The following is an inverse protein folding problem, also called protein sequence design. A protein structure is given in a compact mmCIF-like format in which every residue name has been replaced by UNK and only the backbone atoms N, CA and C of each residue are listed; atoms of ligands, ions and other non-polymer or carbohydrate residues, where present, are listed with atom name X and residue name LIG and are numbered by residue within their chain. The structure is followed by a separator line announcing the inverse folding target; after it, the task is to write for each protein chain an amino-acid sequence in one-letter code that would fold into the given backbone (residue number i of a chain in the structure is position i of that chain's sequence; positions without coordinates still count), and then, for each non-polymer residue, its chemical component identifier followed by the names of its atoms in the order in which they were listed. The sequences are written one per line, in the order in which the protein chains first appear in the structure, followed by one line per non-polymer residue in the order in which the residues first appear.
data_IF_755797221899
#
_entry.id   IF_755797221899
#
_cell.length_a   1.000
_cell.length_b   1.000
_cell.length_c   1.000
_cell.angle_alpha   90.00
_cell.angle_beta   90.00
_cell.angle_gamma   90.00
#
_symmetry.space_group_name_H-M   'P 1'
#
loop_
_entity.id
_entity.type
_entity.pdbx_description
1 polymer ?
#
# COMPACT_ATOMS: atom_id res chain seq x y z
N UNK A 1 -2.26 -11.93 -8.00
CA UNK A 1 -2.08 -10.94 -6.88
C UNK A 1 -4.36 -11.06 -6.69
N UNK A 2 -4.62 -10.98 -7.61
CA UNK A 2 -6.55 -11.20 -7.02
C UNK A 2 -6.21 -13.01 -6.63
N UNK A 3 -5.90 -13.89 -7.42
CA UNK A 3 -6.31 -15.15 -6.46
C UNK A 3 -5.18 -15.61 -5.26
N UNK A 4 -3.96 -14.80 -4.84
CA UNK A 4 -3.50 -14.81 -3.65
C UNK A 4 -4.38 -14.21 -2.37
N UNK A 5 -4.61 -13.07 -3.06
CA UNK A 5 -5.59 -12.40 -2.21
C UNK A 5 -6.55 -13.21 -1.29
N UNK A 6 -7.80 -13.42 -2.55
CA UNK A 6 -8.98 -14.09 -2.47
C UNK A 6 -8.88 -15.92 -2.20
N UNK A 7 -7.53 -16.21 -1.59
CA UNK A 7 -7.05 -17.38 -1.50
C UNK A 7 -6.79 -16.99 0.11
N UNK A 8 -6.32 -15.69 0.48
CA UNK A 8 -5.64 -15.50 1.92
C UNK A 8 -6.85 -15.67 2.81
N UNK A 9 -8.00 -14.41 1.83
CA UNK A 9 -9.75 -14.59 2.27
C UNK A 9 -10.34 -15.95 2.42
N UNK A 10 -10.10 -16.79 1.87
CA UNK A 10 -10.42 -18.20 1.80
C UNK A 10 -10.12 -19.05 2.79
N UNK A 11 -8.50 -19.24 2.83
CA UNK A 11 -8.51 -19.84 3.80
C UNK A 11 -8.59 -19.50 5.42
N UNK A 12 -8.45 -18.26 5.32
CA UNK A 12 -8.77 -17.74 6.65
C UNK A 12 -10.40 -18.20 6.87
N UNK A 13 -10.70 -18.25 6.07
CA UNK A 13 -12.13 -18.97 6.56
C UNK A 13 -12.43 -19.95 6.27
N UNK A 14 -11.68 -20.80 5.56
CA UNK A 14 -11.91 -22.38 5.02
C UNK A 14 -11.29 -23.09 6.28
N UNK A 15 -10.58 -22.24 7.29
CA UNK A 15 -9.57 -22.81 8.55
C UNK A 15 -10.58 -22.70 9.32
N UNK A 16 -11.32 -21.67 9.42
CA UNK A 16 -12.47 -21.33 10.81
C UNK A 16 -13.55 -22.31 10.90
N UNK A 17 -13.89 -23.21 10.38
CA UNK A 17 -14.84 -24.38 10.66
C UNK A 17 -15.55 -24.93 9.96
N UNK A 18 -15.64 -25.15 8.67
CA UNK A 18 -16.58 -26.46 8.17
C UNK A 18 -17.78 -25.47 7.67
N UNK A 19 -18.44 -24.39 8.32
CA UNK A 19 -19.14 -23.64 7.84
C UNK A 19 -19.16 -22.95 6.42
N UNK A 20 -20.46 -23.39 5.54
CA UNK A 20 -20.11 -22.79 4.29
C UNK A 20 -20.88 -21.50 4.19
N UNK A 21 -19.42 -19.98 3.77
CA UNK A 21 -19.61 -19.13 3.55
C UNK A 21 -20.45 -18.46 2.63
N UNK A 22 -21.58 -17.82 2.77
CA UNK A 22 -21.92 -17.23 1.57
C UNK A 22 -21.12 -15.80 0.77
N UNK A 23 -21.47 -16.06 0.00
CA UNK A 23 -20.60 -15.55 -1.23
C UNK A 23 -20.54 -13.97 -0.60
N UNK A 24 -21.48 -13.19 0.13
CA UNK A 24 -21.64 -12.29 0.29
C UNK A 24 -21.43 -11.49 1.63
N UNK A 25 -20.50 -12.71 2.43
CA UNK A 25 -19.09 -12.59 3.48
C UNK A 25 -18.18 -12.13 3.31
N UNK A 26 -17.66 -12.72 1.60
CA UNK A 26 -16.50 -12.62 1.24
C UNK A 26 -16.11 -11.18 0.85
N UNK A 27 -14.81 -10.66 1.40
CA UNK A 27 -14.44 -9.86 1.20
C UNK A 27 -13.50 -9.48 -0.37
N UNK A 28 -13.88 -8.80 -1.15
CA UNK A 28 -13.18 -8.88 -2.47
C UNK A 28 -11.86 -7.92 -2.39
N UNK A 29 -12.36 -6.79 -2.30
CA UNK A 29 -11.01 -6.02 -2.32
C UNK A 29 -10.22 -6.39 -1.36
N UNK A 30 -8.61 -5.94 -1.49
CA UNK A 30 -6.96 -6.00 -0.71
C UNK A 30 -6.23 -5.76 -1.33
N UNK A 31 -5.39 -5.47 -0.46
CA UNK A 31 -3.98 -5.01 -1.26
C UNK A 31 -3.20 -5.81 -2.18
N UNK A 32 -3.33 -7.01 -2.68
CA UNK A 32 -2.68 -7.94 -3.45
C UNK A 32 -3.60 -7.05 -4.51
N UNK A 33 -5.12 -7.53 -4.26
CA UNK A 33 -5.90 -7.34 -5.50
C UNK A 33 -5.74 -5.31 -6.29
N UNK A 34 -5.65 -4.54 -5.45
CA UNK A 34 -5.42 -3.68 -5.83
C UNK A 34 -3.85 -3.20 -6.65
N UNK A 35 -3.35 -3.84 -5.73
CA UNK A 35 -1.38 -4.10 -6.37
C UNK A 35 -1.75 -4.62 -8.13
N UNK A 36 -2.40 -5.67 -8.08
CA UNK A 36 -2.69 -6.32 -9.23
C UNK A 36 -3.39 -5.35 -10.38
N UNK A 37 -4.13 -4.34 -10.11
CA UNK A 37 -4.96 -3.81 -10.94
C UNK A 37 -3.92 -2.42 -11.22
N UNK A 38 -3.35 -1.92 -10.20
CA UNK A 38 -2.86 -1.17 -10.41
C UNK A 38 -1.51 -1.39 -11.67
N UNK A 39 -0.86 -2.69 -11.43
CA UNK A 39 0.30 -3.17 -12.62
C UNK A 39 -0.54 -3.38 -13.51
N UNK A 40 -1.46 -4.05 -13.76
CA UNK A 40 -2.35 -3.86 -15.51
C UNK A 40 -2.52 -2.77 -15.95
N UNK A 41 -2.91 -1.75 -15.69
CA UNK A 41 -3.39 -0.29 -15.78
C UNK A 41 -1.82 0.16 -16.08
N UNK A 42 -0.95 0.41 -15.31
CA UNK A 42 0.35 0.39 -15.52
C UNK A 42 0.93 -0.05 -16.98
N UNK A 43 0.80 -1.08 -16.78
CA UNK A 43 1.66 -2.23 -18.26
C UNK A 43 1.01 -1.70 -19.32
N UNK A 44 -0.45 -1.60 -19.39
CA UNK A 44 -0.90 -0.82 -20.46
C UNK A 44 -0.68 0.72 -20.78
N UNK A 45 -0.33 1.09 -20.15
CA UNK A 45 0.05 2.73 -20.08
C UNK A 45 1.29 2.61 -20.89
N UNK A 46 2.11 1.66 -20.03
CA UNK A 46 3.61 2.12 -20.50
C UNK A 46 3.80 1.15 -21.78
N UNK A 47 3.05 -0.09 -22.62
CA UNK A 47 3.35 -0.30 -24.01
C UNK A 47 2.14 0.50 -25.27
N UNK A 48 1.16 1.50 -24.73
CA UNK A 48 0.52 1.93 -25.65
C UNK A 48 0.47 3.68 -25.52
N UNK A 49 1.15 4.22 -24.42
CA UNK A 49 1.48 5.78 -24.32
C UNK A 49 3.00 6.14 -24.47
N UNK A 50 3.07 7.13 -24.57
CA UNK A 50 4.37 8.40 -24.30
C UNK A 50 4.73 9.14 -22.70
N UNK A 51 5.77 8.85 -22.27
CA UNK A 51 5.76 9.42 -20.89
C UNK A 51 4.69 10.46 -20.37
N UNK A 52 4.91 11.30 -21.97
CA UNK A 52 3.90 12.76 -21.50
C UNK A 52 2.19 12.51 -21.24
N UNK A 53 1.80 11.21 -21.91
CA UNK A 53 0.46 10.97 -21.77
C UNK A 53 0.33 10.42 -20.55
N UNK A 54 1.28 9.55 -20.15
CA UNK A 54 1.13 8.91 -18.72
C UNK A 54 1.19 10.47 -17.74
N UNK A 55 1.97 11.08 -17.79
CA UNK A 55 1.93 12.55 -16.81
C UNK A 55 0.90 13.00 -17.17
N UNK A 56 -0.17 13.12 -18.08
CA UNK A 56 -0.96 13.89 -18.34
C UNK A 56 -2.39 13.06 -18.03
N UNK A 57 -1.90 12.04 -17.79
CA UNK A 57 -3.14 11.22 -17.18
C UNK A 57 -2.89 10.79 -15.62
N UNK A 58 -1.72 10.91 -15.60
CA UNK A 58 -1.58 10.85 -13.46
C UNK A 58 -2.51 12.42 -13.11
N UNK A 59 -2.26 13.38 -14.06
CA UNK A 59 -2.37 14.85 -13.40
C UNK A 59 -4.07 14.61 -13.40
N UNK A 60 -4.24 14.37 -14.52
CA UNK A 60 -6.25 13.65 -14.24
C UNK A 60 -7.10 13.09 -13.23
N UNK A 61 -6.34 12.12 -12.99
CA UNK A 61 -6.45 11.04 -12.14
C UNK A 61 -6.25 11.78 -10.79
N UNK A 62 -5.44 12.75 -10.68
CA UNK A 62 -5.21 13.38 -9.04
C UNK A 62 -6.36 14.33 -9.29
N UNK A 63 -6.71 15.18 -9.73
CA UNK A 63 -7.10 16.59 -10.01
C UNK A 63 -8.29 15.86 -9.85
N UNK A 64 -8.79 15.26 -10.90
CA UNK A 64 -10.33 14.35 -11.07
C UNK A 64 -11.08 13.90 -9.47
N UNK A 65 -9.92 13.22 -8.86
CA UNK A 65 -10.15 12.67 -7.95
C UNK A 65 -10.20 13.25 -6.81
N UNK A 66 -9.67 14.70 -6.54
CA UNK A 66 -10.34 15.59 -5.89
C UNK A 66 -11.63 16.35 -5.90
N UNK A 67 -11.58 16.54 -7.56
CA UNK A 67 -12.80 17.06 -7.72
C UNK A 67 -13.65 16.45 -7.61
N UNK A 68 -13.84 15.02 -7.73
CA UNK A 68 -15.04 14.48 -7.88
C UNK A 68 -15.61 13.96 -5.94
N UNK A 69 -14.22 13.88 -5.30
CA UNK A 69 -14.36 13.69 -3.73
C UNK A 69 -14.92 15.00 -2.69
N UNK A 70 -14.84 15.99 -3.26
CA UNK A 70 -14.75 17.24 -2.73
C UNK A 70 -16.26 17.72 -3.19
N UNK A 71 -16.91 17.91 -3.97
CA UNK A 71 -17.63 18.71 -5.13
C UNK A 71 -19.07 17.70 -5.23
N UNK A 72 -18.62 16.40 -5.44
CA UNK A 72 -19.89 15.46 -5.74
C UNK A 72 -20.72 14.80 -4.58
N UNK A 73 -21.76 15.19 -4.71
CA UNK A 73 -22.40 15.22 -3.07
C UNK A 73 -23.14 13.49 -2.96
N UNK A 74 -22.90 13.01 -1.57
CA UNK A 74 -22.76 11.71 -1.17
C UNK A 74 -24.65 12.03 -1.12
N UNK A 75 -25.66 10.94 -1.40
CA UNK A 75 -26.79 11.10 -0.90
C UNK A 75 -27.26 10.83 0.55
N UNK A 76 -28.19 12.20 0.90
CA UNK A 76 -28.58 12.37 2.43
C UNK A 76 -27.25 12.77 3.08
N UNK A 77 -25.96 13.01 3.00
CA UNK A 77 -24.92 13.34 3.18
C UNK A 77 -23.97 14.79 3.00
N UNK A 78 -24.24 14.84 1.72
CA UNK A 78 -23.52 15.66 1.13
C UNK A 78 -22.65 16.14 0.81
N UNK A 79 -21.70 17.24 -0.01
CA UNK A 79 -20.71 17.33 -0.73
C UNK A 79 -19.36 17.14 0.55
N UNK A 80 -17.92 17.38 0.00
CA UNK A 80 -16.63 17.28 0.73
C UNK A 80 -16.90 16.29 1.97
N UNK A 81 -17.51 15.45 2.06
CA UNK A 81 -17.20 14.57 3.32
C UNK A 81 -16.15 13.78 3.50
N UNK A 82 -15.51 13.76 4.35
CA UNK A 82 -14.31 12.56 3.74
C UNK A 82 -14.17 12.08 5.20
N UNK A 83 -14.85 11.74 5.90
CA UNK A 83 -15.13 10.73 6.91
C UNK A 83 -15.50 9.29 6.61
N UNK A 84 -14.92 8.38 7.81
CA UNK A 84 -15.20 6.37 7.30
C UNK A 84 -16.46 6.27 7.09
N UNK A 85 -17.21 5.46 6.04
CA UNK A 85 -18.03 5.42 5.87
C UNK A 85 -19.32 6.22 5.36
N UNK A 86 -18.76 7.50 5.63
CA UNK A 86 -19.77 8.95 4.78
C UNK A 86 -19.54 9.42 3.35
N UNK A 87 -18.07 8.96 2.76
CA UNK A 87 -17.74 9.60 2.33
C UNK A 87 -18.07 8.98 0.59
N UNK A 88 -17.66 9.63 -0.30
CA UNK A 88 -18.07 9.29 -1.89
C UNK A 88 -17.47 8.02 -2.29
N UNK A 89 -16.44 7.70 -1.84
CA UNK A 89 -15.58 6.31 -2.43
C UNK A 89 -16.08 5.04 -1.40
N UNK A 90 -16.67 5.96 -0.48
CA UNK A 90 -17.94 4.48 0.45
C UNK A 90 -18.77 4.08 -0.02
N UNK A 91 -19.21 5.44 -0.77
CA UNK A 91 -20.85 5.12 -1.31
C UNK A 91 -20.92 4.58 -2.08
N UNK A 92 -19.82 4.64 -3.71
CA UNK A 92 -19.43 3.79 -4.80
C UNK A 92 -18.80 2.33 -4.57
N UNK A 93 -18.09 2.19 -3.48
CA UNK A 93 -18.03 0.98 -3.41
C UNK A 93 -18.69 0.32 -2.27
N UNK A 94 -19.76 0.71 -1.51
CA UNK A 94 -21.01 -0.43 -1.59
C UNK A 94 -22.24 -0.57 -2.43
N UNK A 95 -21.99 0.30 -3.47
CA UNK A 95 -22.62 0.42 -4.70
C UNK A 95 -22.16 -1.05 -5.39
N UNK A 96 -20.62 -0.97 -5.82
CA UNK A 96 -20.15 -1.70 -6.99
C UNK A 96 -19.75 -3.14 -6.57
N UNK A 97 -19.12 -3.09 -5.49
CA UNK A 97 -18.68 -4.14 -4.65
C UNK A 97 -19.39 -5.32 -3.95
N UNK A 98 -19.94 -6.42 -4.75
CA UNK A 98 -20.38 -7.49 -3.99
C UNK A 98 -19.73 -8.05 -2.80
N UNK A 99 -20.39 -8.25 -1.89
CA UNK A 99 -19.67 -9.00 -0.67
C UNK A 99 -19.32 -7.87 0.44
N UNK A 100 -18.28 -8.47 1.00
CA UNK A 100 -18.30 -7.58 2.45
C UNK A 100 -17.23 -6.64 2.19
N UNK A 101 -17.52 -5.85 3.12
CA UNK A 101 -16.14 -4.03 2.83
C UNK A 101 -15.61 -4.60 3.95
N UNK A 102 -14.27 -3.81 4.39
CA UNK A 102 -13.24 -3.97 5.89
C UNK A 102 -14.01 -3.65 6.82
N UNK A 103 -14.44 -2.80 6.98
CA UNK A 103 -14.77 -1.99 8.62
C UNK A 103 -16.73 -2.20 7.90
N UNK A 104 -17.41 -3.23 7.03
CA UNK A 104 -19.03 -3.31 6.94
C UNK A 104 -19.06 -2.06 6.01
N UNK A 105 -18.80 -0.91 6.44
CA UNK A 105 -19.52 0.33 5.42
C UNK A 105 -18.15 1.17 4.29
N UNK A 106 -17.29 0.63 4.33
CA UNK A 106 -16.11 1.07 3.74
C UNK A 106 -15.13 0.15 3.65
N UNK A 107 -14.13 0.35 2.80
CA UNK A 107 -12.58 -0.49 2.28
C UNK A 107 -11.82 0.47 1.91
N UNK A 108 -10.71 0.30 2.79
CA UNK A 108 -9.15 1.18 2.40
C UNK A 108 -9.23 0.82 0.95
N UNK A 109 -9.18 -0.16 0.57
CA UNK A 109 -8.30 -1.19 -0.97
C UNK A 109 -9.90 -1.03 -2.28
N UNK A 110 -10.82 0.09 -1.42
CA UNK A 110 -12.11 -0.12 -2.44
C UNK A 110 -11.49 0.16 -3.80
N UNK A 111 -12.40 0.12 -4.81
CA UNK A 111 -12.87 0.19 -6.25
C UNK A 111 -12.54 1.70 -6.86
N UNK A 112 -12.86 2.82 -5.58
CA UNK A 112 -12.62 3.97 -6.16
C UNK A 112 -11.75 5.01 -5.85
N UNK A 113 -10.66 4.45 -4.71
CA UNK A 113 -9.60 4.75 -4.30
C UNK A 113 -8.42 4.15 -4.98
N UNK A 114 -8.93 3.06 -5.95
CA UNK A 114 -7.83 2.72 -7.00
C UNK A 114 -7.71 3.15 -7.87
N UNK A 115 -8.31 4.67 -8.71
CA UNK A 115 -8.18 5.90 -9.34
C UNK A 115 -6.68 6.10 -8.94
N UNK A 116 -6.48 6.77 -7.87
CA UNK A 116 -5.39 7.24 -7.68
C UNK A 116 -4.30 6.73 -6.98
N UNK A 117 -4.61 5.53 -7.30
CA UNK A 117 -3.56 4.14 -6.71
C UNK A 117 -2.62 3.65 -7.76
N UNK A 118 -3.70 3.83 -8.95
CA UNK A 118 -3.30 4.15 -10.32
C UNK A 118 -2.10 5.30 -10.53
N UNK A 119 -2.48 6.08 -10.36
CA UNK A 119 -1.33 7.34 -10.23
C UNK A 119 -0.33 7.22 -9.40
N UNK A 120 -0.22 6.46 -8.32
CA UNK A 120 1.14 6.39 -7.53
C UNK A 120 1.61 5.36 -8.30
N UNK A 121 1.21 4.17 -9.60
CA UNK A 121 1.84 3.28 -10.28
C UNK A 121 2.58 4.19 -11.30
N UNK A 122 1.66 5.07 -11.97
CA UNK A 122 2.30 5.47 -12.81
C UNK A 122 3.66 6.89 -12.69
N UNK A 123 3.20 7.32 -11.48
CA UNK A 123 4.77 7.89 -10.90
C UNK A 123 5.70 6.93 -11.00
N UNK A 124 5.83 6.04 -10.48
CA UNK A 124 6.54 4.96 -10.34
C UNK A 124 7.28 4.69 -11.68
N UNK A 125 6.23 4.35 -12.46
CA UNK A 125 7.12 4.28 -13.82
C UNK A 125 7.59 5.94 -14.72
N UNK A 126 7.13 6.84 -14.30
CA UNK A 126 7.91 7.71 -14.86
C UNK A 126 9.28 8.05 -13.81
N UNK A 127 9.53 7.41 -12.72
CA UNK A 127 10.69 7.19 -12.04
C UNK A 127 11.65 6.22 -13.23
N UNK A 128 10.76 5.63 -13.53
CA UNK A 128 11.50 4.03 -14.32
C UNK A 128 12.03 5.20 -15.28
N UNK A 129 11.61 5.43 -16.25
CA UNK A 129 12.36 5.98 -17.33
C UNK A 129 12.93 7.18 -16.91
N UNK A 130 12.80 7.81 -15.79
CA UNK A 130 13.88 8.82 -15.40
C UNK A 130 15.17 7.72 -15.56
N UNK A 131 15.17 6.62 -14.44
CA UNK A 131 16.19 5.83 -14.28
C UNK A 131 16.93 5.05 -15.41
N UNK A 132 16.36 4.68 -16.72
CA UNK A 132 16.87 4.60 -17.64
C UNK A 132 17.19 5.04 -18.83
N UNK A 133 16.74 6.68 -18.49
CA UNK A 133 16.94 7.60 -19.61
C UNK A 133 18.80 7.76 -20.10
N UNK A 134 18.93 8.61 -21.12
CA UNK A 134 20.87 8.36 -21.47
C UNK A 134 21.45 9.82 -20.13
N UNK A 135 20.68 10.35 -19.50
CA UNK A 135 21.12 10.97 -18.62
C UNK A 135 22.14 10.40 -17.50
N UNK A 136 23.08 11.82 -17.06
CA UNK A 136 24.22 11.03 -16.18
C UNK A 136 23.56 10.78 -15.12
N UNK A 137 24.33 9.65 -14.46
CA UNK A 137 24.06 8.94 -12.69
C UNK A 137 23.53 9.91 -12.02
N UNK A 138 24.69 11.34 -11.64
CA UNK A 138 24.25 12.56 -10.92
C UNK A 138 23.27 13.06 -11.50
N UNK A 139 23.23 13.46 -12.90
CA UNK A 139 21.82 14.69 -13.33
C UNK A 139 20.17 13.45 -12.93
N UNK A 140 20.17 12.32 -12.86
CA UNK A 140 19.06 11.17 -12.48
C UNK A 140 18.92 11.55 -10.43
N UNK A 141 19.72 11.61 -10.29
CA UNK A 141 19.56 11.91 -9.00
C UNK A 141 19.22 13.11 -8.50
N UNK A 142 19.83 14.43 -8.76
CA UNK A 142 19.46 15.49 -9.02
C UNK A 142 18.19 15.89 -9.00
N UNK A 143 17.53 14.99 -10.54
CA UNK A 143 16.24 15.12 -10.84
C UNK A 143 15.45 14.48 -9.90
N UNK A 144 15.43 13.31 -9.41
CA UNK A 144 14.93 12.43 -8.85
C UNK A 144 14.89 13.41 -6.93
N UNK A 145 16.45 14.17 -6.51
CA UNK A 145 15.44 15.26 -5.35
C UNK A 145 14.92 16.14 -5.81
N UNK A 146 14.70 16.79 -6.68
CA UNK A 146 13.88 18.12 -7.09
C UNK A 146 12.63 17.35 -7.50
N UNK A 147 12.08 16.48 -7.81
CA UNK A 147 10.72 15.66 -8.08
C UNK A 147 10.68 15.59 -6.94
N UNK A 148 11.22 14.86 -5.66
CA UNK A 148 11.11 14.45 -4.57
C UNK A 148 10.45 15.92 -3.72
N UNK A 149 11.67 16.88 -3.61
CA UNK A 149 10.98 17.86 -2.86
C UNK A 149 9.77 18.42 -3.46
N UNK A 150 9.61 18.90 -4.69
CA UNK A 150 8.47 19.08 -5.16
C UNK A 150 7.24 18.51 -4.70
N UNK A 151 6.97 16.86 -4.79
CA UNK A 151 5.72 16.17 -4.63
C UNK A 151 5.42 16.63 -3.35
N UNK A 152 7.05 16.90 -1.77
CA UNK A 152 6.56 16.68 -0.60
C UNK A 152 5.98 17.84 -0.32
N UNK A 153 6.45 19.50 -1.42
CA UNK A 153 6.20 20.91 -0.73
C UNK A 153 4.31 21.01 -1.39
N UNK A 154 4.14 20.30 -2.50
CA UNK A 154 2.71 19.99 -3.35
C UNK A 154 1.85 19.81 -2.82
N UNK A 155 2.72 18.28 -1.80
CA UNK A 155 1.43 17.50 -0.90
C UNK A 155 1.10 18.30 0.50
N UNK A 156 1.83 19.22 1.04
CA UNK A 156 1.67 19.69 2.04
C UNK A 156 0.92 21.31 1.75
N UNK A 157 0.78 21.98 0.85
CA UNK A 157 0.10 22.97 -0.13
C UNK A 157 -1.35 22.45 0.11
N UNK A 158 -1.63 21.12 -0.64
CA UNK A 158 -2.37 20.97 -1.18
C UNK A 158 -3.31 19.82 0.11
N UNK A 159 -2.73 19.59 1.21
CA UNK A 159 -3.57 19.40 2.28
C UNK A 159 -4.80 20.55 2.86
N UNK A 160 -3.93 21.68 2.89
CA UNK A 160 -4.97 22.33 2.76
C UNK A 160 -6.42 22.60 2.32
N UNK A 161 -6.51 21.68 1.22
CA UNK A 161 -7.82 21.50 0.62
C UNK A 161 -8.37 19.80 0.86
N UNK A 162 -7.35 19.14 0.84
CA UNK A 162 -7.34 17.53 0.87
C UNK A 162 -6.20 17.00 1.54
N UNK A 163 -7.34 16.81 3.37
CA UNK A 163 -5.99 15.76 3.77
C UNK A 163 -5.11 14.61 3.30
N UNK A 164 -3.99 14.31 3.76
CA UNK A 164 -3.25 13.64 3.41
C UNK A 164 -3.44 12.32 4.20
N UNK A 165 -4.23 11.27 3.85
CA UNK A 165 -5.45 10.08 4.05
C UNK A 165 -4.95 9.01 3.58
N UNK A 166 -4.37 7.76 3.75
CA UNK A 166 -3.97 6.96 3.85
C UNK A 166 -5.46 5.63 2.82
N UNK A 167 -6.22 5.76 4.08
CA UNK A 167 -7.74 4.97 3.80
C UNK A 167 -8.34 5.39 2.30
N UNK A 168 -8.54 6.94 2.29
CA UNK A 168 -8.95 7.23 0.65
C UNK A 168 -8.13 7.17 -0.29
N UNK A 169 -6.54 7.32 -0.33
CA UNK A 169 -5.55 7.25 -0.81
C UNK A 169 -5.36 8.70 -2.01
N UNK A 170 -6.02 9.36 -0.94
CA UNK A 170 -6.07 10.84 -1.41
C UNK A 170 -4.69 11.53 -2.37
N UNK A 171 -5.56 12.44 -3.20
CA UNK A 171 -4.36 12.72 -4.35
C UNK A 171 -2.95 13.10 -3.46
N UNK A 172 -3.18 14.02 -2.46
CA UNK A 172 -2.11 14.71 -1.50
C UNK A 172 -1.46 13.32 -0.83
N UNK A 173 -2.25 12.25 -0.63
CA UNK A 173 -0.88 11.04 -0.40
C UNK A 173 -0.39 10.58 -1.42
N UNK A 174 -0.81 10.52 -2.33
CA UNK A 174 -0.28 10.01 -3.35
C UNK A 174 1.00 10.81 -3.62
N UNK A 175 0.93 12.32 -3.80
CA UNK A 175 2.27 13.31 -3.30
C UNK A 175 3.01 12.93 -2.48
N UNK A 176 2.38 12.80 -1.02
CA UNK A 176 3.38 12.35 -0.02
C UNK A 176 4.43 11.58 -0.04
N UNK A 177 3.34 10.19 -0.12
CA UNK A 177 4.14 8.88 -0.80
C UNK A 177 5.53 8.94 -1.76
N UNK A 178 4.75 9.79 -2.88
CA UNK A 178 5.85 9.66 -3.80
C UNK A 178 6.90 10.71 -3.27
N UNK A 179 6.70 11.47 -3.22
CA UNK A 179 7.88 12.51 -2.72
C UNK A 179 8.91 11.34 -1.54
N UNK A 180 8.44 11.59 -0.70
CA UNK A 180 9.48 10.48 -0.11
C UNK A 180 10.08 9.28 -0.75
N UNK A 181 9.25 8.57 -1.62
CA UNK A 181 9.73 7.39 -2.75
C UNK A 181 10.84 7.55 -3.56
N UNK A 182 10.80 9.25 -3.83
CA UNK A 182 11.72 9.87 -4.87
C UNK A 182 13.05 9.62 -4.01
N UNK A 183 13.43 10.98 -3.10
CA UNK A 183 14.12 11.05 -1.97
C UNK A 183 14.94 9.97 -1.68
N UNK A 184 14.43 8.92 -1.11
CA UNK A 184 14.93 7.96 -0.65
C UNK A 184 15.62 7.21 -1.68
N UNK A 185 15.16 6.53 -3.12
CA UNK A 185 15.62 5.94 -4.28
C UNK A 185 16.69 6.92 -4.48
N UNK A 186 16.71 8.28 -4.72
CA UNK A 186 18.04 8.89 -5.00
C UNK A 186 18.86 8.70 -3.93
N UNK A 187 18.66 9.13 -2.71
CA UNK A 187 19.49 8.75 -1.70
C UNK A 187 20.46 7.54 -1.47
N UNK A 188 19.32 5.91 -2.03
CA UNK A 188 20.03 4.72 -2.01
C UNK A 188 20.66 4.76 -3.45
N UNK A 189 20.17 5.10 -4.82
CA UNK A 189 21.19 5.23 -6.01
C UNK A 189 22.44 5.88 -5.83
N UNK A 190 22.78 6.85 -4.72
CA UNK A 190 23.96 8.04 -4.34
C UNK A 190 24.86 6.97 -3.45
N UNK A 191 24.22 6.25 -2.80
CA UNK A 191 24.88 5.50 -1.35
C UNK A 191 25.61 4.23 -2.64
N UNK A 192 24.62 3.45 -2.78
CA UNK A 192 24.67 1.80 -3.52
C UNK A 192 25.54 2.44 -5.13
N UNK A 193 25.81 2.99 -5.82
CA UNK A 193 25.88 2.95 -7.28
C UNK A 193 26.93 4.23 -7.59
N UNK A 194 27.10 5.33 -6.66
CA UNK A 194 27.85 6.62 -6.61
C UNK A 194 29.12 6.02 -5.76
N UNK A 195 28.55 6.31 -4.49
CA UNK A 195 29.60 5.43 -3.51
C UNK A 195 30.56 4.46 -3.16
N UNK A 196 29.46 3.31 -3.70
CA UNK A 196 29.87 2.13 -3.90
C UNK A 196 29.87 0.96 -2.42
N UNK A 197 28.95 1.48 -1.64
CA UNK A 197 28.80 1.23 -0.32
C UNK A 197 27.40 0.73 0.15
N UNK A 198 27.54 -0.63 -0.33
CA UNK A 198 26.97 -2.22 -0.81
C UNK A 198 26.65 -3.22 0.43
N UNK A 199 27.63 -2.98 1.46
CA UNK A 199 27.78 -4.08 2.56
C UNK A 199 26.62 -4.04 2.91
N UNK A 200 25.69 -3.03 3.46
CA UNK A 200 23.99 -3.36 3.90
C UNK A 200 23.02 -3.84 3.23
N UNK A 201 23.32 -3.84 2.02
CA UNK A 201 22.14 -3.92 1.07
C UNK A 201 22.04 -5.13 0.89
N UNK A 202 22.43 -6.26 1.33
CA UNK A 202 22.13 -7.32 1.02
C UNK A 202 20.78 -8.19 1.80
N UNK A 203 20.98 -7.50 2.96
CA UNK A 203 19.03 -6.99 3.65
C UNK A 203 18.20 -6.76 3.19
N UNK A 204 18.15 -5.86 2.28
CA UNK A 204 17.75 -5.04 1.14
C UNK A 204 16.97 -5.86 0.08
N UNK A 205 18.10 -6.61 -0.28
CA UNK A 205 18.02 -7.47 -1.39
C UNK A 205 17.19 -8.64 -1.10
N UNK A 206 17.45 -9.30 -0.05
CA UNK A 206 16.95 -10.49 0.45
C UNK A 206 15.17 -10.51 0.49
N UNK A 207 14.93 -9.31 1.43
CA UNK A 207 13.54 -8.99 1.18
C UNK A 207 12.69 -8.33 -0.31
N UNK A 208 13.66 -7.37 -1.06
CA UNK A 208 13.33 -7.02 -1.98
C UNK A 208 12.73 -7.73 -2.99
N UNK A 209 13.67 -9.09 -3.21
CA UNK A 209 13.46 -9.88 -4.09
C UNK A 209 12.34 -11.21 -4.22
N UNK A 210 12.07 -11.20 -3.08
CA UNK A 210 10.89 -12.04 -2.52
C UNK A 210 10.18 -11.54 -1.76
N UNK A 211 9.50 -10.21 -2.42
CA UNK A 211 8.66 -9.29 -1.55
C UNK A 211 7.10 -9.48 -1.10
N UNK A 212 6.89 -10.46 -2.53
CA UNK A 212 5.48 -10.92 -2.78
C UNK A 212 5.07 -12.01 -1.79
N UNK A 213 6.50 -12.87 -2.19
CA UNK A 213 6.19 -14.12 -0.82
C UNK A 213 6.12 -13.87 0.09
N UNK A 214 7.07 -12.87 0.75
CA UNK A 214 7.11 -12.58 2.05
C UNK A 214 5.99 -12.07 2.68
N UNK A 215 5.08 -11.31 1.77
CA UNK A 215 4.35 -10.76 2.03
C UNK A 215 2.99 -12.04 2.05
N UNK A 216 3.05 -12.51 1.33
CA UNK A 216 1.81 -14.09 1.80
C UNK A 216 2.43 -14.55 2.52
N UNK A 217 3.52 -14.99 2.83
CA UNK A 217 4.30 -15.91 4.33
C UNK A 217 3.94 -14.58 4.89
N UNK A 218 3.78 -13.52 5.62
CA UNK A 218 3.34 -12.71 6.69
C UNK A 218 1.72 -12.74 6.83
N UNK A 219 0.73 -13.08 5.84
CA UNK A 219 -0.54 -12.91 6.26
C UNK A 219 -0.64 -14.32 6.91
N UNK A 220 -0.23 -15.72 6.37
CA UNK A 220 -0.17 -17.08 6.89
C UNK A 220 0.56 -16.98 8.41
N UNK A 221 0.91 -16.53 8.34
CA UNK A 221 2.35 -16.19 10.07
C UNK A 221 1.25 -15.77 10.56
N UNK A 222 0.28 -14.66 10.34
CA UNK A 222 -0.08 -14.06 11.54
C UNK A 222 -1.13 -14.68 11.87
N UNK A 223 -1.98 -15.68 10.69
CA UNK A 223 -3.41 -16.47 11.46
C UNK A 223 -2.24 -17.37 12.35
N UNK A 224 -1.55 -17.88 11.79
CA UNK A 224 -1.14 -18.65 13.04
C UNK A 224 -0.56 -17.95 14.27
N UNK A 225 -0.24 -16.75 14.31
CA UNK A 225 0.22 -15.87 15.72
C UNK A 225 -0.94 -16.11 16.33
N UNK A 226 -2.23 -15.39 15.99
CA UNK A 226 -3.25 -14.97 16.53
C UNK A 226 -4.36 -15.57 16.88
N UNK A 227 -4.37 -17.09 15.57
CA UNK A 227 -5.50 -17.70 15.73
C UNK A 227 -5.89 -18.70 15.87
N UNK A 228 -4.47 -19.59 15.31
CA UNK A 228 -4.50 -21.00 14.98
C UNK A 228 -4.88 -21.60 16.91
N UNK A 229 -4.00 -21.11 17.42
CA UNK A 229 -4.22 -21.56 19.07
C UNK A 229 -5.15 -21.18 19.75
N UNK A 230 -6.29 -20.08 19.23
CA UNK A 230 -7.09 -19.50 19.94
C UNK A 230 -6.78 -18.62 20.75
N UNK A 231 -7.11 -19.04 22.43
CA UNK A 231 -7.10 -17.93 23.62
C UNK A 231 -5.31 -18.48 23.73
N UNK A 232 -4.93 -19.56 23.70
CA UNK A 232 -3.08 -19.74 23.86
C UNK A 232 -2.55 -19.74 22.46
N UNK A 233 -3.08 -18.54 22.03
CA UNK A 233 -2.22 -17.72 20.65
C UNK A 233 -0.57 -17.63 20.88
N UNK A 234 0.55 -18.12 19.52
CA UNK A 234 1.58 -17.61 20.21
C UNK A 234 1.87 -15.91 20.69
N UNK A 235 1.00 -15.07 20.16
CA UNK A 235 0.82 -13.34 20.28
C UNK A 235 0.58 -13.34 22.01
N UNK A 236 -0.31 -14.21 22.28
CA UNK A 236 -0.61 -14.09 24.06
C UNK A 236 0.04 -14.66 24.57
N UNK A 237 0.96 -15.77 24.61
CA UNK A 237 1.90 -16.27 24.74
C UNK A 237 3.16 -15.03 25.06
N UNK A 238 3.33 -14.70 24.00
CA UNK A 238 4.87 -13.94 23.75
C UNK A 238 4.47 -13.06 24.28
N UNK A 239 3.57 -12.07 23.29
CA UNK A 239 3.56 -10.94 24.21
C UNK A 239 2.65 -9.93 25.39
N UNK A 240 1.88 -11.10 26.06
CA UNK A 240 0.96 -11.62 27.09
C UNK A 240 1.77 -11.69 28.20
N UNK A 241 2.66 -12.94 27.96
CA UNK A 241 3.93 -13.08 28.76
C UNK A 241 4.72 -12.04 29.08
N UNK A 242 4.88 -10.77 28.48
CA UNK A 242 6.32 -10.11 28.50
C UNK A 242 5.03 -8.90 29.41
N UNK A 243 3.96 -8.80 29.13
CA UNK A 243 3.24 -7.31 29.96
C UNK A 243 2.66 -7.99 31.35
N UNK A 244 2.55 -9.53 31.50
CA UNK A 244 2.13 -10.39 32.78
C UNK A 244 3.67 -9.87 33.40
N UNK A 245 5.07 -9.69 32.97
CA UNK A 245 6.21 -9.91 34.10
C UNK A 245 6.54 -8.20 34.11
N UNK A 246 5.29 -7.44 33.61
CA UNK A 246 6.35 -6.02 34.09
C UNK A 246 6.50 -5.15 33.08
N UNK A 247 6.95 -5.21 31.52
CA UNK A 247 6.89 -5.08 30.47
C UNK A 247 5.97 -4.21 30.17
N UNK A 248 6.08 -2.54 29.83
CA UNK A 248 5.42 -1.73 29.31
C UNK A 248 4.83 -2.31 28.24
N UNK A 249 3.89 -1.89 27.56
CA UNK A 249 2.94 -2.23 26.57
C UNK A 249 3.55 -1.96 25.13
N UNK A 250 3.78 -0.93 24.95
CA UNK A 250 4.75 -0.27 23.65
C UNK A 250 5.96 -1.25 23.24
N UNK A 251 6.49 -1.11 24.25
CA UNK A 251 7.85 -2.06 24.43
C UNK A 251 7.67 -3.33 24.03
N UNK A 252 6.73 -4.05 24.41
CA UNK A 252 6.06 -5.75 24.38
C UNK A 252 6.32 -6.00 22.82
N UNK A 253 4.95 -4.91 22.66
CA UNK A 253 4.57 -4.44 20.99
C UNK A 253 5.97 -4.26 20.54
N UNK A 254 6.35 -3.33 20.40
CA UNK A 254 8.11 -3.14 19.61
C UNK A 254 8.53 -4.68 19.29
N UNK A 255 9.18 -5.24 20.56
CA UNK A 255 9.92 -6.48 20.53
C UNK A 255 8.79 -7.68 20.01
N UNK A 256 7.74 -7.92 20.41
CA UNK A 256 7.03 -8.70 19.01
C UNK A 256 7.06 -8.64 17.97
N UNK A 257 6.94 -7.43 17.22
CA UNK A 257 7.25 -6.51 16.17
C UNK A 257 8.55 -6.89 15.05
N UNK A 258 9.39 -7.39 16.16
CA UNK A 258 11.11 -7.55 15.80
C UNK A 258 11.38 -8.60 15.31
N UNK A 259 10.56 -9.54 16.31
CA UNK A 259 10.76 -10.81 16.26
C UNK A 259 10.10 -11.43 15.02
N UNK A 260 8.49 -10.81 15.13
CA UNK A 260 8.17 -11.54 13.58
C UNK A 260 8.77 -10.81 12.28
N UNK A 261 9.19 -9.69 12.68
CA UNK A 261 9.85 -9.44 11.24
C UNK A 261 11.30 -10.22 11.06
N UNK A 262 12.22 -10.61 11.59
CA UNK A 262 12.88 -11.77 12.46
C UNK A 262 12.36 -12.97 11.68
N UNK A 263 11.53 -13.58 11.80
CA UNK A 263 10.82 -15.26 11.29
C UNK A 263 10.59 -14.62 10.29
N UNK A 264 9.86 -13.84 9.44
CA UNK A 264 9.62 -13.44 7.98
C UNK A 264 11.04 -13.10 7.29
N UNK A 265 12.45 -12.82 8.18
CA UNK A 265 13.61 -12.84 7.34
C UNK A 265 14.16 -14.10 7.40
N UNK A 266 13.72 -14.71 8.55
CA UNK A 266 14.74 -16.00 8.40
C UNK A 266 14.06 -16.75 7.31
N UNK A 267 12.66 -17.10 7.05
CA UNK A 267 12.08 -17.73 5.66
C UNK A 267 12.60 -16.76 4.31
N UNK A 268 12.69 -15.93 4.34
CA UNK A 268 13.34 -15.39 2.92
C UNK A 268 14.66 -15.20 2.65
N UNK A 269 15.41 -16.20 3.29
CA UNK A 269 16.63 -16.30 3.10
C UNK A 269 16.52 -17.64 2.39
N UNK A 270 15.79 -18.39 2.55
CA UNK A 270 15.36 -19.78 1.95
C UNK A 270 14.61 -19.64 0.07
N UNK A 271 14.24 -18.92 0.45
CA UNK A 271 13.26 -17.99 -0.90
C UNK A 271 14.53 -17.48 -2.10
#
# INVERSE_FOLDING_TARGET
GVFLGLFGEFMHHVISLGETIPLSDIRIPGVLQRIALVYLFCALLYNYTSWFQQLSITLILLIGYYIVMEFIPVPGIGPGILEPGKNLAAYVDGILIPGSLWQGTWDPEGIFSTFPAIASGIIGMLAGHLIISKLSIENKIIWMYLLGVFFLVDSFIWEWLMPINKNLWTSTYVMYTSGWAFLMLASLIWTCDVLKYQSWLKIGIIFGSNSIAIYALSQVLVWFAYEFLGENSLNSLIYGGMVSIGVYPKIASLLWAIFYTFICFFFSIFL
#
